data_IF_406411696002
#
_entry.id   IF_406411696002
#
_cell.length_a   1.000
_cell.length_b   1.000
_cell.length_c   1.000
_cell.angle_alpha   90.00
_cell.angle_beta   90.00
_cell.angle_gamma   90.00
#
_symmetry.space_group_name_H-M   'P 1'
#
loop_
_entity.id
_entity.type
_entity.pdbx_description
1 polymer ?
#
# COMPACT_ATOMS: atom_id res chain seq x y z
N UNK A 1 -33.09 45.80 -16.94
CA UNK A 1 -32.74 45.23 -15.64
C UNK A 1 -33.26 43.88 -15.85
N UNK A 2 -34.45 43.02 -16.33
CA UNK A 2 -34.59 41.91 -15.99
C UNK A 2 -33.79 40.36 -16.98
N UNK A 3 -32.99 40.78 -17.96
CA UNK A 3 -31.37 40.65 -18.27
C UNK A 3 -30.17 40.42 -17.42
N UNK A 4 -30.26 41.81 -16.91
CA UNK A 4 -28.95 41.79 -15.53
C UNK A 4 -29.41 40.99 -14.61
N UNK A 5 -30.60 40.45 -14.19
CA UNK A 5 -30.89 39.64 -13.47
C UNK A 5 -30.77 38.11 -13.57
N UNK A 6 -30.90 38.15 -14.90
CA UNK A 6 -31.16 36.26 -15.32
C UNK A 6 -29.49 36.04 -15.57
N UNK A 7 -28.48 37.12 -15.82
CA UNK A 7 -27.41 36.77 -16.02
C UNK A 7 -26.63 36.90 -14.37
N UNK A 8 -26.93 37.44 -13.37
CA UNK A 8 -26.63 37.40 -12.13
C UNK A 8 -27.03 36.38 -11.57
N UNK A 9 -28.19 35.44 -11.83
CA UNK A 9 -28.82 34.14 -11.04
C UNK A 9 -28.00 32.99 -11.92
N UNK A 10 -27.68 33.34 -13.22
CA UNK A 10 -26.62 32.43 -13.72
C UNK A 10 -25.68 31.80 -13.10
N UNK A 11 -24.68 33.20 -13.07
CA UNK A 11 -23.38 33.20 -11.94
C UNK A 11 -23.31 32.63 -10.61
N UNK A 12 -24.58 33.02 -10.07
CA UNK A 12 -24.52 32.54 -8.81
C UNK A 12 -24.61 31.06 -8.51
N UNK A 13 -25.65 30.27 -9.71
CA UNK A 13 -25.20 28.65 -9.74
C UNK A 13 -23.78 28.22 -10.08
N UNK A 14 -23.63 29.01 -10.68
CA UNK A 14 -21.71 28.42 -10.96
C UNK A 14 -21.05 28.57 -9.51
N UNK A 15 -21.61 29.66 -8.74
CA UNK A 15 -20.41 29.21 -6.89
C UNK A 15 -20.79 28.49 -6.26
N UNK A 16 -21.91 27.84 -6.35
CA UNK A 16 -21.83 26.65 -5.73
C UNK A 16 -20.49 25.25 -5.88
N UNK A 17 -19.77 26.29 -5.02
CA UNK A 17 -18.45 25.06 -5.18
C UNK A 17 -18.53 23.86 -4.12
N UNK A 18 -18.53 22.69 -4.81
CA UNK A 18 -18.29 21.55 -4.41
C UNK A 18 -17.54 21.84 -3.14
N UNK A 19 -18.14 21.65 -1.41
CA UNK A 19 -17.55 22.13 -0.13
C UNK A 19 -16.67 20.77 -0.01
N UNK A 20 -16.02 20.33 0.09
CA UNK A 20 -15.31 19.22 0.20
C UNK A 20 -15.42 18.84 1.59
N UNK A 21 -16.53 18.02 1.66
CA UNK A 21 -16.37 17.38 3.17
C UNK A 21 -15.70 17.03 4.08
N UNK A 22 -15.03 17.95 4.48
CA UNK A 22 -13.14 16.99 5.30
C UNK A 22 -14.50 15.87 6.16
N UNK A 23 -13.11 14.62 5.87
CA UNK A 23 -13.04 13.57 6.27
C UNK A 23 -13.61 13.39 8.04
N UNK A 24 -14.95 13.09 8.27
CA UNK A 24 -15.24 12.80 9.92
C UNK A 24 -14.38 11.16 10.15
N UNK A 25 -13.62 11.00 11.03
CA UNK A 25 -13.10 9.93 11.07
C UNK A 25 -13.89 9.23 11.75
N UNK A 26 -15.31 9.21 11.86
CA UNK A 26 -16.47 8.26 12.54
C UNK A 26 -17.00 7.52 10.96
N UNK A 27 -17.01 8.58 9.99
CA UNK A 27 -17.13 7.90 8.54
C UNK A 27 -16.68 7.01 8.03
N UNK A 28 -15.23 7.24 7.92
CA UNK A 28 -14.13 6.44 8.22
C UNK A 28 -14.17 5.28 8.66
N UNK A 29 -14.44 4.48 9.65
CA UNK A 29 -14.48 3.90 10.47
C UNK A 29 -15.68 2.83 10.20
N UNK A 30 -16.83 3.95 9.94
CA UNK A 30 -18.03 3.26 9.03
C UNK A 30 -17.34 2.24 8.05
N UNK A 31 -17.18 3.13 7.36
CA UNK A 31 -16.69 2.66 5.82
C UNK A 31 -15.76 1.18 5.73
N UNK A 32 -14.59 1.47 6.62
CA UNK A 32 -13.91 0.18 6.51
C UNK A 32 -14.38 -0.98 7.46
N UNK A 33 -15.11 -0.45 8.34
CA UNK A 33 -16.37 -2.12 8.54
C UNK A 33 -17.04 -2.38 8.07
N UNK A 34 -17.84 -1.58 6.91
CA UNK A 34 -18.66 -2.25 6.14
C UNK A 34 -17.46 -2.81 5.01
N UNK A 35 -16.57 -2.46 4.70
CA UNK A 35 -15.98 -3.05 3.46
C UNK A 35 -15.16 -4.05 4.11
N UNK A 36 -14.35 -4.43 5.21
CA UNK A 36 -13.95 -5.50 5.61
C UNK A 36 -15.48 -6.83 6.06
N UNK A 37 -16.30 -6.05 6.05
CA UNK A 37 -17.33 -7.09 6.83
C UNK A 37 -18.02 -8.16 5.13
N UNK A 38 -17.86 -7.23 3.76
CA UNK A 38 -18.30 -7.91 3.07
C UNK A 38 -17.48 -9.39 2.59
N UNK A 39 -18.31 -9.91 2.25
CA UNK A 39 -17.77 -11.60 1.24
C UNK A 39 -17.34 -11.69 0.78
N UNK A 40 -16.33 -11.27 -0.14
CA UNK A 40 -15.55 -11.06 -1.45
C UNK A 40 -14.96 -12.15 -1.85
N UNK A 41 -14.66 -12.82 -2.60
CA UNK A 41 -13.97 -14.06 -3.15
C UNK A 41 -13.42 -13.60 -4.74
N UNK A 42 -13.10 -12.93 -5.27
CA UNK A 42 -12.45 -12.57 -6.09
C UNK A 42 -10.75 -12.67 -5.73
N UNK A 43 -10.15 -12.92 -6.85
CA UNK A 43 -8.76 -12.99 -6.83
C UNK A 43 -8.24 -13.05 -8.59
N UNK A 44 -7.05 -11.81 -8.86
CA UNK A 44 -6.84 -11.80 -10.03
C UNK A 44 -5.21 -11.52 -10.02
N UNK A 45 -4.65 -11.60 -8.80
CA UNK A 45 -2.97 -11.92 -8.18
C UNK A 45 -2.82 -13.00 -7.48
N UNK A 46 -2.18 -14.03 -7.98
CA UNK A 46 -1.56 -15.41 -7.17
C UNK A 46 -0.03 -15.44 -7.36
N UNK A 47 0.21 -15.99 -5.85
CA UNK A 47 1.35 -16.25 -5.63
C UNK A 47 1.63 -17.89 -5.08
N UNK A 48 2.66 -18.23 -4.89
CA UNK A 48 3.08 -19.88 -4.35
C UNK A 48 2.20 -20.08 -3.07
N UNK A 49 2.32 -18.99 -2.01
CA UNK A 49 1.77 -19.37 -0.72
C UNK A 49 0.19 -18.45 -0.67
N UNK A 50 -0.14 -17.35 -1.09
CA UNK A 50 -1.36 -16.60 -1.10
C UNK A 50 -1.63 -15.66 -2.27
N UNK A 51 -3.01 -15.51 -2.25
CA UNK A 51 -3.48 -14.83 -3.45
C UNK A 51 -4.29 -13.51 -3.44
N UNK A 52 -4.55 -12.80 -3.76
CA UNK A 52 -5.33 -11.09 -3.50
C UNK A 52 -5.74 -10.67 -4.39
N UNK A 53 -6.92 -10.08 -4.57
CA UNK A 53 -7.59 -8.68 -5.50
C UNK A 53 -6.95 -7.75 -5.55
N UNK A 54 -6.96 -7.05 -6.99
CA UNK A 54 -6.55 -5.51 -6.99
C UNK A 54 -7.17 -4.97 -7.95
N UNK A 55 -8.17 -4.06 -7.48
CA UNK A 55 -9.14 -3.25 -7.34
C UNK A 55 -8.83 -2.85 -8.80
N UNK A 56 -9.71 -2.83 -9.63
CA UNK A 56 -9.91 -1.71 -10.99
C UNK A 56 -9.39 -0.34 -10.79
N UNK A 57 -8.50 0.31 -11.26
CA UNK A 57 -7.92 1.83 -10.73
C UNK A 57 -6.52 1.62 -10.18
N UNK A 58 -6.31 0.42 -9.75
CA UNK A 58 -4.87 0.29 -9.29
C UNK A 58 -4.10 -0.37 -10.05
N UNK A 59 -2.59 -0.10 -10.69
CA UNK A 59 -2.12 -0.83 -11.49
C UNK A 59 -0.80 -1.16 -10.74
N UNK A 60 -0.01 -2.33 -11.16
CA UNK A 60 1.13 -2.94 -10.44
C UNK A 60 1.97 -2.77 -10.93
N UNK A 61 2.74 -1.91 -10.35
CA UNK A 61 4.10 -1.33 -11.06
C UNK A 61 5.19 -2.13 -10.63
N UNK A 62 5.55 -2.45 -10.12
CA UNK A 62 6.21 -3.49 -9.25
C UNK A 62 5.89 -4.26 -8.53
N UNK A 63 6.39 -5.85 -8.41
CA UNK A 63 6.33 -6.42 -7.73
C UNK A 63 7.38 -7.94 -7.49
N UNK A 64 7.60 -8.33 -6.16
CA UNK A 64 8.52 -9.57 -6.16
C UNK A 64 7.39 -10.57 -5.14
N UNK A 65 7.95 -11.31 -4.47
CA UNK A 65 7.42 -12.36 -3.73
C UNK A 65 6.51 -12.35 -2.87
N UNK A 66 7.23 -11.10 -1.91
CA UNK A 66 5.92 -10.91 -0.42
C UNK A 66 5.61 -9.11 -0.90
N UNK A 67 6.19 -8.64 -2.16
CA UNK A 67 5.71 -6.93 -1.62
C UNK A 67 6.00 -6.66 -3.12
N UNK A 68 4.76 -5.81 -3.66
CA UNK A 68 4.28 -5.32 -3.97
C UNK A 68 4.01 -3.43 -4.18
N UNK A 69 4.31 -2.96 -5.39
CA UNK A 69 4.26 -1.00 -5.60
C UNK A 69 2.77 -1.05 -6.49
N UNK A 70 1.96 -0.44 -5.87
CA UNK A 70 0.53 0.21 -6.98
C UNK A 70 0.96 1.30 -6.88
N UNK A 71 0.39 1.73 -8.41
CA UNK A 71 -0.16 3.33 -8.53
C UNK A 71 -1.71 3.12 -9.19
N UNK A 72 -2.12 4.57 -8.52
CA UNK A 72 -3.65 4.64 -9.01
C UNK A 72 -3.56 5.77 -10.06
N UNK A 73 -5.00 5.91 -10.50
CA UNK A 73 -5.05 6.93 -11.56
C UNK A 73 -5.03 8.01 -11.05
N UNK A 74 -4.57 9.01 -10.04
CA UNK A 74 -4.32 10.12 -9.26
C UNK A 74 -2.47 10.51 -9.38
N UNK A 75 -2.28 8.73 -9.37
CA UNK A 75 -0.55 9.00 -8.92
C UNK A 75 0.06 8.62 -7.82
N UNK A 76 -1.03 8.34 -6.87
CA UNK A 76 -0.89 7.83 -5.60
C UNK A 76 0.07 6.20 -5.28
N UNK A 77 0.94 6.50 -4.81
CA UNK A 77 1.52 5.04 -4.69
C UNK A 77 1.51 4.03 -3.50
N UNK A 78 0.76 2.86 -3.61
CA UNK A 78 0.83 1.74 -2.17
C UNK A 78 1.80 0.92 -2.49
N UNK A 79 2.50 0.62 -1.28
CA UNK A 79 3.47 -0.19 -0.98
C UNK A 79 2.39 -1.08 -0.18
N UNK A 80 2.88 -3.02 -0.48
CA UNK A 80 2.20 -3.81 0.08
C UNK A 80 3.56 -4.47 0.22
N UNK A 81 3.20 -4.98 1.97
CA UNK A 81 4.24 -6.37 2.16
C UNK A 81 3.06 -7.12 2.57
N UNK A 82 3.80 -8.41 2.35
CA UNK A 82 2.98 -9.90 3.21
C UNK A 82 3.75 -10.69 3.88
N UNK A 83 3.88 -10.40 5.41
CA UNK A 83 3.85 -11.53 6.17
C UNK A 83 3.53 -12.76 6.36
N UNK A 84 4.15 -13.49 5.47
CA UNK A 84 3.56 -14.72 5.13
C UNK A 84 4.56 -15.88 6.70
N UNK A 85 5.30 -15.24 6.92
CA UNK A 85 6.09 -16.09 8.22
C UNK A 85 5.45 -16.02 9.64
N UNK A 86 5.06 -14.78 9.59
CA UNK A 86 3.74 -14.43 11.27
C UNK A 86 2.92 -15.10 11.03
N UNK A 87 2.07 -15.31 9.68
CA UNK A 87 0.77 -16.30 9.25
C UNK A 87 1.05 -17.41 9.64
N UNK A 88 2.08 -18.43 9.12
CA UNK A 88 2.91 -18.92 9.31
C UNK A 88 2.93 -19.93 10.82
N UNK A 89 3.41 -19.03 11.28
CA UNK A 89 3.51 -18.65 12.91
C UNK A 89 2.51 -18.47 13.84
N UNK A 90 1.43 -18.22 13.34
CA UNK A 90 0.48 -17.37 13.87
C UNK A 90 0.70 -16.51 15.14
N UNK A 91 1.25 -15.87 14.72
CA UNK A 91 2.23 -14.30 15.50
C UNK A 91 1.06 -13.71 15.99
N UNK A 92 1.16 -13.32 17.07
CA UNK A 92 -0.17 -12.44 17.48
C UNK A 92 0.12 -10.55 17.48
N UNK A 93 -0.25 -9.95 16.41
CA UNK A 93 -0.13 -8.97 16.54
C UNK A 93 -0.45 -7.96 17.73
N UNK A 94 0.30 -7.43 18.90
CA UNK A 94 0.09 -6.10 19.79
C UNK A 94 -0.20 -4.99 19.16
N UNK A 95 -1.02 -4.68 19.03
CA UNK A 95 -1.60 -2.82 18.69
C UNK A 95 -2.08 -2.38 19.36
N UNK A 96 -1.71 -1.20 19.66
CA UNK A 96 -2.45 -0.26 20.88
C UNK A 96 -2.53 1.10 20.08
N UNK A 97 -3.83 1.31 19.78
CA UNK A 97 -4.48 2.44 19.57
C UNK A 97 -3.45 4.18 20.00
N UNK A 98 -3.63 4.78 19.21
CA UNK A 98 -2.22 5.84 19.58
C UNK A 98 -3.44 6.90 19.07
N UNK A 99 -3.82 7.64 19.86
CA UNK A 99 -4.62 9.23 20.98
C UNK A 99 -3.90 10.12 20.05
N UNK A 100 -2.86 10.23 19.90
CA UNK A 100 -1.94 11.35 19.30
C UNK A 100 -2.05 11.63 17.94
N UNK A 101 -2.22 10.38 17.49
CA UNK A 101 -2.21 10.81 15.53
C UNK A 101 -3.58 11.41 15.15
N UNK A 102 -3.48 11.75 13.63
CA UNK A 102 -4.99 11.82 13.02
C UNK A 102 -6.43 10.95 13.27
N UNK A 103 -5.63 9.19 13.05
CA UNK A 103 -6.83 8.27 12.92
C UNK A 103 -6.26 7.29 13.61
N UNK A 104 -6.66 6.42 14.98
CA UNK A 104 -5.96 5.19 15.06
C UNK A 104 -6.78 4.27 14.85
N UNK A 105 -6.80 3.08 15.09
CA UNK A 105 -8.00 2.20 15.27
C UNK A 105 -7.68 0.28 15.11
N UNK A 106 -7.86 0.04 15.91
CA UNK A 106 -7.83 -1.66 15.97
C UNK A 106 -8.89 -2.39 15.16
N UNK A 107 -8.25 -3.03 13.82
CA UNK A 107 -9.44 -3.55 13.59
C UNK A 107 -9.72 -5.38 13.93
N UNK A 108 -11.44 -5.36 13.96
CA UNK A 108 -11.07 -7.13 14.28
C UNK A 108 -12.24 -7.61 13.33
N UNK A 109 -12.26 -8.39 12.28
CA UNK A 109 -13.38 -8.77 11.40
C UNK A 109 -13.21 -10.49 10.80
N UNK A 110 -14.25 -11.33 11.36
CA UNK A 110 -14.13 -12.90 10.43
C UNK A 110 -12.98 -13.65 11.80
N UNK A 111 -12.48 -13.18 12.58
CA UNK A 111 -11.40 -14.05 13.46
C UNK A 111 -9.86 -13.04 12.60
N UNK A 112 -10.10 -12.17 11.66
CA UNK A 112 -8.97 -11.64 10.82
C UNK A 112 -8.60 -10.26 11.92
N UNK A 113 -7.41 -10.37 12.47
CA UNK A 113 -7.21 -9.09 12.95
C UNK A 113 -6.08 -7.46 12.48
N UNK A 114 -5.88 -6.83 12.56
CA UNK A 114 -4.80 -5.75 11.99
C UNK A 114 -5.48 -4.77 12.84
N UNK A 115 -4.79 -2.78 12.14
CA UNK A 115 -5.34 -2.14 12.65
C UNK A 115 -5.03 -0.67 11.40
N UNK A 116 -5.17 0.27 11.71
CA UNK A 116 -5.13 0.99 10.62
C UNK A 116 -4.47 2.87 11.56
N UNK A 117 -3.33 3.38 10.99
CA UNK A 117 -2.70 4.70 11.36
C UNK A 117 -2.73 5.76 9.88
N UNK A 118 -3.25 6.77 10.61
CA UNK A 118 -3.16 7.84 9.78
C UNK A 118 -2.88 8.81 10.30
N UNK A 119 -1.25 9.28 10.19
CA UNK A 119 -0.33 10.59 10.65
C UNK A 119 -0.42 11.61 9.69
N UNK A 120 -0.96 12.91 10.40
CA UNK A 120 -0.46 14.46 9.60
C UNK A 120 0.50 14.82 9.57
N UNK A 121 1.65 14.25 8.29
CA UNK A 121 2.55 15.10 8.25
C UNK A 121 2.87 16.08 6.86
N UNK A 122 3.49 16.98 7.62
CA UNK A 122 3.14 18.34 6.35
C UNK A 122 2.97 18.20 5.25
N UNK A 123 1.23 18.83 5.80
CA UNK A 123 -0.04 18.69 4.61
C UNK A 123 -0.37 17.78 3.82
N UNK A 124 0.35 16.14 4.57
CA UNK A 124 -0.22 15.17 3.79
C UNK A 124 -0.51 14.11 4.81
N UNK A 125 -1.25 13.03 4.25
CA UNK A 125 -1.16 11.81 5.16
C UNK A 125 -0.52 10.51 4.89
N UNK A 126 0.45 10.34 5.47
CA UNK A 126 0.99 8.95 6.26
C UNK A 126 -0.23 7.97 6.13
N UNK A 127 -0.30 6.91 5.35
CA UNK A 127 -1.54 5.44 6.24
C UNK A 127 -0.93 4.62 5.86
N UNK A 128 -1.27 3.78 7.15
CA UNK A 128 -0.83 2.25 7.55
C UNK A 128 -1.74 1.81 7.86
N UNK A 129 -1.67 0.66 6.99
CA UNK A 129 -2.62 -0.46 7.36
C UNK A 129 -2.33 -1.76 7.53
N UNK A 130 -2.77 -2.21 8.26
CA UNK A 130 -2.11 -3.59 8.51
C UNK A 130 -3.70 -4.69 8.64
N UNK A 131 -3.22 -5.61 7.83
CA UNK A 131 -4.57 -6.67 8.32
C UNK A 131 -4.41 -7.97 7.52
N UNK A 132 -4.75 -9.36 8.50
CA UNK A 132 -4.45 -10.52 8.04
C UNK A 132 -3.36 -10.71 7.96
N UNK A 133 -2.34 -10.54 8.36
CA UNK A 133 -0.82 -10.14 8.06
C UNK A 133 -0.07 -9.90 7.12
N UNK A 134 -0.93 -8.36 6.64
CA UNK A 134 -0.29 -7.93 5.42
C UNK A 134 -0.61 -6.20 5.66
N UNK A 135 0.51 -5.88 5.14
CA UNK A 135 0.37 -4.29 5.47
C UNK A 135 0.57 -3.54 4.33
N UNK A 136 -0.29 -2.53 4.13
CA UNK A 136 -0.21 -1.57 3.03
C UNK A 136 0.12 -0.20 3.61
N UNK A 137 0.82 0.70 2.22
CA UNK A 137 1.66 1.95 2.95
C UNK A 137 1.20 3.12 2.25
N UNK A 138 0.88 4.10 2.04
CA UNK A 138 1.00 5.35 1.30
C UNK A 138 1.39 6.50 2.04
N UNK A 139 1.41 8.23 1.07
CA UNK A 139 1.72 8.82 1.49
C UNK A 139 0.73 9.84 0.39
N UNK A 140 -0.15 10.86 0.99
CA UNK A 140 -0.96 11.32 0.15
C UNK A 140 -1.92 12.14 0.39
N UNK A 141 -2.30 13.01 -0.14
CA UNK A 141 -3.37 14.32 0.35
C UNK A 141 -4.26 14.14 0.79
N UNK A 142 -5.39 14.83 1.62
CA UNK A 142 -6.39 15.21 1.83
C UNK A 142 -7.36 14.86 1.22
N UNK A 143 -7.56 15.28 0.14
CA UNK A 143 -8.46 14.77 -0.73
C UNK A 143 -8.26 13.15 -1.22
N UNK A 144 -7.53 12.49 -1.64
CA UNK A 144 -7.47 11.03 -1.48
C UNK A 144 -7.52 10.17 -0.87
N UNK A 145 -7.38 11.07 0.20
CA UNK A 145 -7.28 9.87 1.94
C UNK A 145 -8.55 8.61 1.61
N UNK A 146 -9.42 8.98 1.61
CA UNK A 146 -10.58 7.86 1.19
C UNK A 146 -10.45 6.85 0.07
N UNK A 147 -10.15 7.61 -0.66
CA UNK A 147 -10.45 6.53 -1.66
C UNK A 147 -8.95 5.71 -1.97
N UNK A 148 -7.48 6.20 -1.17
CA UNK A 148 -6.22 5.20 -1.15
C UNK A 148 -7.21 4.22 0.10
N UNK A 149 -7.73 4.30 1.24
CA UNK A 149 -8.05 3.89 2.73
C UNK A 149 -9.12 2.66 2.17
N UNK A 150 -9.95 2.69 0.83
CA UNK A 150 -10.83 2.00 0.42
C UNK A 150 -10.21 0.95 -0.14
N UNK A 151 -9.48 1.91 -1.40
CA UNK A 151 -8.05 0.76 -2.07
C UNK A 151 -7.47 -0.20 -1.52
N UNK A 152 -6.79 0.15 -0.27
CA UNK A 152 -6.20 -0.32 0.94
C UNK A 152 -7.11 -1.47 1.39
N UNK A 153 -7.88 -1.50 2.00
CA UNK A 153 -9.36 -2.13 2.57
C UNK A 153 -9.44 -3.22 1.26
N UNK A 154 -9.80 -3.03 0.12
CA UNK A 154 -10.03 -3.97 -1.06
C UNK A 154 -8.84 -4.96 -0.92
N UNK A 155 -7.70 -4.68 -1.21
CA UNK A 155 -6.71 -5.57 -1.36
C UNK A 155 -6.46 -6.14 -0.44
N UNK A 156 -5.93 -5.56 1.09
CA UNK A 156 -6.05 -5.91 2.39
C UNK A 156 -7.03 -7.30 3.04
N UNK A 157 -8.26 -7.06 2.83
CA UNK A 157 -9.43 -8.25 2.92
C UNK A 157 -9.59 -9.20 2.09
N UNK A 158 -8.82 -9.66 0.70
CA UNK A 158 -8.83 -10.15 0.05
C UNK A 158 -7.91 -11.09 0.47
N UNK A 159 -6.79 -10.85 0.83
CA UNK A 159 -5.47 -11.63 0.92
C UNK A 159 -6.39 -13.36 1.62
N UNK A 160 -5.85 -14.05 1.10
CA UNK A 160 -5.85 -15.55 1.32
C UNK A 160 -4.78 -16.08 1.20
N UNK A 161 -4.30 -16.94 2.17
CA UNK A 161 -3.26 -17.64 2.50
C UNK A 161 -3.62 -19.49 2.25
N UNK A 162 -2.46 -19.81 1.51
CA UNK A 162 -2.65 -21.06 1.69
C UNK A 162 -1.62 -21.68 2.57
N UNK A 163 -1.98 -22.72 3.13
CA UNK A 163 -1.15 -23.21 4.68
C UNK A 163 -0.49 -24.34 3.85
N UNK A 164 -0.90 -25.16 2.94
CA UNK A 164 -0.21 -26.45 3.07
C UNK A 164 1.60 -26.05 1.66
N UNK A 165 0.95 -24.39 1.10
CA UNK A 165 2.24 -24.26 0.19
C UNK A 165 2.89 -23.96 1.50
N UNK A 166 2.50 -22.43 2.36
CA UNK A 166 3.57 -22.21 3.33
C UNK A 166 4.01 -23.26 4.38
N UNK A 167 3.23 -24.23 4.65
CA UNK A 167 4.01 -25.56 5.17
C UNK A 167 4.83 -26.22 4.54
N UNK A 168 5.13 -26.11 3.30
CA UNK A 168 6.08 -26.73 2.37
C UNK A 168 7.26 -26.00 1.97
N UNK A 169 6.93 -24.46 2.02
CA UNK A 169 7.69 -23.16 1.46
C UNK A 169 8.71 -23.42 3.35
N UNK A 170 8.24 -22.64 4.16
CA UNK A 170 8.37 -22.52 5.39
C UNK A 170 8.99 -23.31 6.27
N UNK A 171 8.56 -24.50 6.16
CA UNK A 171 8.40 -25.66 7.04
C UNK A 171 10.07 -26.42 7.42
N UNK A 172 10.62 -26.46 5.84
CA UNK A 172 11.97 -26.85 5.71
C UNK A 172 12.64 -26.12 5.65
N UNK A 173 12.38 -24.88 6.05
CA UNK A 173 13.58 -23.88 6.05
C UNK A 173 14.00 -23.00 7.32
N UNK A 174 12.85 -23.22 8.44
CA UNK A 174 12.67 -22.58 9.71
C UNK A 174 14.23 -21.60 10.15
N UNK A 175 15.42 -22.38 9.59
CA UNK A 175 16.78 -21.79 10.14
C UNK A 175 17.39 -20.79 9.36
N UNK A 176 16.81 -20.81 8.30
CA UNK A 176 17.38 -19.71 7.54
C UNK A 176 16.59 -18.19 7.10
N UNK A 177 15.46 -18.24 7.38
CA UNK A 177 14.68 -17.10 7.46
C UNK A 177 14.99 -15.74 8.49
N UNK A 178 15.88 -14.95 8.28
CA UNK A 178 15.95 -13.69 8.46
C UNK A 178 14.79 -12.78 8.24
N UNK A 179 14.03 -12.55 8.87
CA UNK A 179 12.89 -11.55 8.50
C UNK A 179 13.61 -10.11 8.34
N UNK A 180 13.50 -9.85 7.47
CA UNK A 180 13.86 -8.31 6.84
C UNK A 180 12.35 -7.39 6.71
N UNK A 181 12.08 -6.75 7.80
CA UNK A 181 11.10 -6.13 7.89
C UNK A 181 11.37 -4.76 6.95
N UNK A 182 10.85 -4.83 5.65
CA UNK A 182 10.65 -3.64 5.46
C UNK A 182 9.72 -2.79 5.23
N UNK A 183 10.00 -1.86 6.60
CA UNK A 183 9.95 -0.03 6.78
C UNK A 183 10.01 0.48 5.59
N UNK A 184 9.31 0.52 4.67
CA UNK A 184 9.49 1.92 3.73
C UNK A 184 9.50 3.29 4.06
N UNK A 185 9.43 3.17 5.74
CA UNK A 185 9.22 4.78 6.12
C UNK A 185 9.71 4.26 7.29
N UNK A 186 11.05 4.00 7.64
CA UNK A 186 11.85 4.08 8.91
C UNK A 186 11.49 5.27 9.62
N UNK A 187 11.35 5.34 10.74
CA UNK A 187 11.71 6.85 11.70
C UNK A 187 12.42 7.00 11.82
N UNK A 188 13.81 6.24 11.75
CA UNK A 188 15.36 6.84 11.81
C UNK A 188 15.71 7.25 11.02
N UNK A 189 14.98 7.94 9.35
CA UNK A 189 15.80 8.47 8.31
C UNK A 189 15.66 10.14 8.68
N UNK A 190 16.77 10.77 9.30
CA UNK A 190 16.63 12.22 9.22
C UNK A 190 17.21 12.63 7.75
N UNK A 191 16.19 11.90 6.75
CA UNK A 191 15.95 12.98 5.75
C UNK A 191 15.22 12.68 5.07
N UNK A 192 14.07 13.76 5.16
CA UNK A 192 12.18 13.63 4.69
C UNK A 192 12.76 13.58 3.66
N UNK A 193 13.72 14.15 2.39
CA UNK A 193 13.95 14.73 1.36
C UNK A 193 14.33 12.96 0.28
N UNK A 194 14.79 11.90 0.94
CA UNK A 194 15.42 10.98 0.42
C UNK A 194 14.18 9.95 -0.10
N UNK A 195 13.50 9.99 0.47
CA UNK A 195 12.36 9.09 -0.23
C UNK A 195 11.70 9.13 -1.23
N UNK A 196 11.68 10.46 -1.82
CA UNK A 196 10.82 11.04 -2.81
C UNK A 196 11.65 11.20 -4.41
N UNK A 197 13.25 10.80 -3.98
CA UNK A 197 13.97 10.75 -5.79
C UNK A 197 14.64 9.47 -5.79
N UNK A 198 14.27 7.88 -4.77
CA UNK A 198 14.47 6.24 -5.15
C UNK A 198 13.70 6.09 -6.58
N UNK A 199 12.42 6.85 -6.70
CA UNK A 199 11.93 6.51 -7.63
C UNK A 199 11.76 7.39 -8.92
N UNK A 200 12.59 8.47 -9.46
CA UNK A 200 12.61 9.36 -10.27
C UNK A 200 13.92 9.35 -10.58
N UNK A 201 13.90 8.95 -11.98
CA UNK A 201 15.01 8.68 -12.87
C UNK A 201 15.73 7.45 -13.20
N UNK A 202 15.50 6.51 -13.74
CA UNK A 202 16.41 5.53 -14.21
C UNK A 202 17.05 6.48 -15.32
N UNK A 203 18.23 7.05 -15.42
CA UNK A 203 19.32 7.03 -16.12
C UNK A 203 20.10 6.03 -16.88
N UNK A 204 19.99 5.37 -17.45
CA UNK A 204 20.36 4.70 -18.40
C UNK A 204 22.15 5.13 -18.19
N UNK A 205 22.54 4.44 -17.15
CA UNK A 205 24.68 4.32 -17.32
C UNK A 205 24.45 3.00 -18.74
N UNK A 206 25.08 3.65 -20.02
CA UNK A 206 25.82 3.50 -20.60
C UNK A 206 27.01 3.16 -20.35
N UNK A 207 27.44 1.82 -19.98
CA UNK A 207 28.87 1.33 -19.44
C UNK A 207 29.16 0.92 -20.75
N UNK A 208 30.19 2.06 -21.01
CA UNK A 208 30.94 1.40 -22.45
C UNK A 208 31.81 0.05 -21.88
N UNK A 209 31.56 -0.74 -22.55
CA UNK A 209 32.22 -2.21 -22.56
C UNK A 209 33.59 -1.92 -23.19
N UNK A 210 34.41 -1.78 -22.64
CA UNK A 210 35.73 -1.37 -23.28
C UNK A 210 36.18 -3.26 -23.58
N UNK A 211 35.79 -3.46 -24.88
CA UNK A 211 36.74 -4.94 -24.97
C UNK A 211 37.96 -4.62 -24.90
N UNK A 212 38.77 -5.21 -23.72
CA UNK A 212 39.98 -5.96 -24.43
C UNK A 212 40.32 -6.73 -23.06
N UNK A 213 39.73 -8.28 -23.55
CA UNK A 213 40.74 -9.55 -22.82
C UNK A 213 40.67 -10.01 -24.39
N UNK A 214 42.00 -9.92 -24.67
CA UNK A 214 42.75 -11.25 -25.64
C UNK A 214 43.21 -12.96 -25.59
N UNK A 215 42.23 -13.49 -25.38
CA UNK A 215 42.57 -15.19 -25.10
C UNK A 215 43.11 -15.48 -25.89
N UNK A 216 44.73 -15.51 -25.19
CA UNK A 216 45.58 -16.32 -26.05
C UNK A 216 45.43 -17.83 -25.83
N UNK A 217 44.77 -18.17 -26.63
CA UNK A 217 44.86 -20.01 -26.56
C UNK A 217 45.92 -20.35 -27.19
N UNK A 218 46.80 -21.05 -26.07
CA UNK A 218 47.72 -22.41 -26.18
C UNK A 218 47.18 -23.16 -26.73
N UNK A 219 48.11 -23.61 -27.85
CA UNK A 219 48.24 -25.31 -28.59
C UNK A 219 49.62 -25.83 -27.90
N UNK A 220 49.15 -26.67 -27.29
CA UNK A 220 50.57 -27.46 -27.09
C UNK A 220 50.13 -29.28 -27.15
N UNK A 221 50.11 -30.07 -27.73
CA UNK A 221 49.50 -31.25 -27.76
C UNK A 221 48.91 -32.09 -27.74
#
# INVERSE_FOLDING_TARGET
MKKIIVLLSIVVLFLSGCSVQKLDSSDLGKNIKILLSEKVELYNVFFDGYKYYVPNGLQIINKDEYNAVFLDKNGNKYYLYIDAISYYHKTENTYMVDDDIHYSNKLEYNGKTGYINIEEIDDKFYVQFMFNYAKMEAYVSEEDLTTVVNNMCYVLRTIEFNDKVLESLIGDNVLSYQEEEFTLFDDNSSSKDDVLEVVGDGESDERELTNNDEIKVDNDY
#
